data_IF_108962773140
#
_entry.id   IF_108962773140
#
_cell.length_a   1.000
_cell.length_b   1.000
_cell.length_c   1.000
_cell.angle_alpha   90.00
_cell.angle_beta   90.00
_cell.angle_gamma   90.00
#
_symmetry.space_group_name_H-M   'P 1'
#
loop_
_entity.id
_entity.type
_entity.pdbx_description
1 polymer ?
#
# COMPACT_ATOMS: atom_id res chain seq x y z
N UNK A 1 -3.21 -57.03 -13.31
CA UNK A 1 -3.42 -56.35 -12.95
C UNK A 1 -2.50 -55.45 -12.63
N UNK A 2 -2.64 -54.15 -13.32
CA UNK A 2 -1.04 -53.08 -13.66
C UNK A 2 -1.52 -51.61 -12.90
N UNK A 3 -0.86 -51.74 -12.01
CA UNK A 3 -0.73 -50.53 -11.10
C UNK A 3 -0.01 -49.20 -10.70
N UNK A 4 -0.29 -48.72 -12.11
CA UNK A 4 0.36 -47.11 -12.11
C UNK A 4 -0.12 -46.26 -11.44
N UNK A 5 1.32 -45.69 -10.58
CA UNK A 5 1.25 -44.96 -9.44
C UNK A 5 1.41 -43.41 -10.80
N UNK A 6 0.09 -42.80 -10.26
CA UNK A 6 0.62 -41.12 -10.84
C UNK A 6 1.23 -40.78 -9.80
N UNK A 7 2.84 -40.49 -10.43
CA UNK A 7 3.34 -39.47 -9.87
C UNK A 7 2.74 -37.81 -9.76
N UNK A 8 2.42 -37.44 -8.62
CA UNK A 8 1.87 -35.96 -8.54
C UNK A 8 3.09 -34.69 -9.23
N UNK A 9 2.79 -33.98 -9.95
CA UNK A 9 3.70 -33.41 -10.61
C UNK A 9 4.05 -32.21 -9.73
N UNK A 10 5.10 -31.63 -9.80
CA UNK A 10 5.19 -30.35 -8.53
C UNK A 10 4.58 -29.27 -8.93
N UNK A 11 3.64 -28.99 -8.57
CA UNK A 11 3.79 -27.31 -8.88
C UNK A 11 4.49 -26.49 -8.89
N UNK A 12 5.40 -26.32 -9.93
CA UNK A 12 6.48 -25.24 -9.87
C UNK A 12 5.46 -24.40 -10.45
N UNK A 13 5.80 -23.06 -9.18
CA UNK A 13 4.94 -21.77 -9.47
C UNK A 13 6.18 -21.40 -10.99
N UNK A 14 4.92 -20.93 -11.92
CA UNK A 14 5.42 -20.31 -12.82
C UNK A 14 6.24 -19.50 -12.45
N UNK A 15 7.57 -19.22 -12.81
CA UNK A 15 8.65 -18.37 -13.06
C UNK A 15 7.41 -16.84 -13.59
N UNK A 16 7.72 -15.66 -12.45
CA UNK A 16 6.85 -14.62 -12.95
C UNK A 16 7.75 -13.93 -14.79
N UNK A 17 7.02 -14.17 -15.36
CA UNK A 17 7.50 -13.78 -16.60
C UNK A 17 7.10 -12.22 -16.99
N UNK A 18 8.26 -11.51 -17.65
CA UNK A 18 8.12 -10.15 -18.06
C UNK A 18 7.07 -9.89 -19.06
N UNK A 19 6.43 -8.81 -18.94
CA UNK A 19 4.87 -8.76 -20.53
C UNK A 19 6.22 -7.46 -21.06
N UNK A 20 6.73 -7.67 -21.84
CA UNK A 20 6.75 -6.68 -22.75
C UNK A 20 6.18 -5.59 -23.43
N UNK A 21 4.70 -5.98 -23.36
CA UNK A 21 3.45 -5.09 -23.91
C UNK A 21 4.00 -3.85 -23.24
N UNK A 22 3.74 -4.01 -21.65
CA UNK A 22 4.16 -3.43 -20.13
C UNK A 22 5.30 -2.33 -19.57
N UNK A 23 6.03 -3.20 -19.81
CA UNK A 23 7.61 -2.72 -20.22
C UNK A 23 7.96 -1.59 -21.18
N UNK A 24 7.67 -1.83 -22.25
CA UNK A 24 7.50 -1.05 -23.75
C UNK A 24 7.10 0.77 -23.34
N UNK A 25 5.69 -0.06 -22.65
CA UNK A 25 4.85 1.45 -22.74
C UNK A 25 5.40 2.40 -21.45
N UNK A 26 5.63 1.76 -20.04
CA UNK A 26 6.27 2.08 -19.44
C UNK A 26 7.70 3.00 -19.51
N UNK A 27 8.79 2.17 -20.24
CA UNK A 27 10.23 3.12 -21.03
C UNK A 27 9.52 4.03 -21.77
N UNK A 28 8.74 4.15 -22.36
CA UNK A 28 8.43 5.28 -23.34
C UNK A 28 7.74 6.25 -21.96
N UNK A 29 7.19 6.28 -21.34
CA UNK A 29 6.27 7.01 -20.25
C UNK A 29 7.65 7.71 -19.48
N UNK A 30 7.76 6.42 -18.40
CA UNK A 30 8.76 6.63 -17.05
C UNK A 30 10.21 7.49 -18.02
N UNK A 31 11.06 7.17 -19.24
CA UNK A 31 11.90 7.92 -19.45
C UNK A 31 11.45 9.42 -19.75
N UNK A 32 10.35 9.74 -19.78
CA UNK A 32 10.04 11.22 -20.17
C UNK A 32 9.67 12.34 -18.93
N UNK A 33 9.19 11.04 -17.95
CA UNK A 33 8.02 11.89 -16.45
C UNK A 33 9.77 12.12 -15.34
N UNK A 34 10.45 10.64 -15.68
CA UNK A 34 11.10 10.49 -14.68
C UNK A 34 12.78 10.68 -14.70
N UNK A 35 13.57 10.75 -16.29
CA UNK A 35 14.34 10.64 -16.86
C UNK A 35 15.55 9.18 -15.97
N UNK A 36 16.73 9.92 -15.88
CA UNK A 36 17.64 8.54 -15.05
C UNK A 36 17.16 8.11 -13.81
N UNK A 37 15.86 8.78 -13.28
CA UNK A 37 15.50 8.00 -11.97
C UNK A 37 14.77 6.55 -12.37
N UNK A 38 14.18 6.57 -13.70
CA UNK A 38 13.65 5.06 -14.23
C UNK A 38 14.22 4.49 -14.30
N UNK A 39 15.48 4.57 -14.70
CA UNK A 39 16.82 3.60 -15.17
C UNK A 39 17.01 2.91 -13.89
N UNK A 40 17.01 3.55 -12.80
CA UNK A 40 17.17 2.90 -11.35
C UNK A 40 16.01 2.25 -10.93
N UNK A 41 14.70 2.61 -10.89
CA UNK A 41 13.67 1.94 -11.00
C UNK A 41 13.15 0.86 -11.58
N UNK A 42 13.42 0.87 -12.71
CA UNK A 42 13.11 -0.41 -14.05
C UNK A 42 14.73 -1.87 -13.42
N UNK A 43 15.39 -1.02 -13.11
CA UNK A 43 16.36 -2.32 -13.10
C UNK A 43 15.86 -3.41 -11.60
N UNK A 44 15.24 -2.59 -10.67
CA UNK A 44 14.63 -3.40 -9.66
C UNK A 44 13.08 -3.80 -9.46
N UNK A 45 12.28 -3.01 -10.47
CA UNK A 45 11.40 -3.70 -10.64
C UNK A 45 10.93 -4.90 -11.49
N UNK A 46 12.18 -4.96 -12.80
CA UNK A 46 11.95 -6.10 -13.60
C UNK A 46 12.72 -7.32 -12.73
N UNK A 47 13.42 -6.93 -11.78
CA UNK A 47 14.18 -7.80 -10.88
C UNK A 47 13.56 -8.76 -9.98
N UNK A 48 12.40 -9.65 -9.30
CA UNK A 48 12.05 -10.36 -8.62
C UNK A 48 12.39 -10.74 -7.65
N UNK A 49 14.18 -11.15 -7.66
CA UNK A 49 14.96 -11.68 -6.76
C UNK A 49 15.37 -10.47 -5.99
N UNK A 50 15.18 -9.04 -6.31
CA UNK A 50 15.86 -7.93 -5.93
C UNK A 50 14.19 -7.12 -5.01
N UNK A 51 13.40 -7.99 -5.02
CA UNK A 51 12.19 -7.88 -3.83
C UNK A 51 12.27 -7.76 -2.53
N UNK A 52 12.10 -7.18 -1.73
CA UNK A 52 11.94 -7.17 -0.28
C UNK A 52 10.99 -7.19 0.32
N UNK A 53 10.23 -7.70 1.63
CA UNK A 53 9.30 -7.59 2.04
C UNK A 53 10.20 -6.86 3.54
N UNK A 54 9.29 -5.86 3.95
CA UNK A 54 9.15 -5.57 5.46
C UNK A 54 8.77 -6.71 6.42
N UNK A 55 8.88 -6.80 7.64
CA UNK A 55 8.03 -7.60 8.51
C UNK A 55 7.49 -6.71 9.82
N UNK A 56 6.16 -6.35 9.55
CA UNK A 56 5.22 -5.73 10.47
C UNK A 56 4.70 -6.39 11.72
N UNK A 57 5.46 -6.77 12.45
CA UNK A 57 4.84 -7.54 14.07
C UNK A 57 3.42 -6.89 14.05
N UNK A 58 2.85 -8.29 14.65
CA UNK A 58 1.01 -7.87 15.12
C UNK A 58 1.30 -8.03 16.99
N UNK A 59 0.66 -6.87 16.98
CA UNK A 59 0.84 -6.29 18.50
C UNK A 59 -0.58 -7.02 19.47
N UNK A 60 -1.55 -7.49 18.61
CA UNK A 60 -2.26 -8.28 18.95
C UNK A 60 -2.03 -9.91 19.49
N UNK A 61 -0.76 -10.32 18.41
CA UNK A 61 -0.22 -11.91 18.23
C UNK A 61 1.32 -11.46 18.77
N UNK A 62 2.11 -10.58 19.77
CA UNK A 62 3.42 -9.95 19.73
C UNK A 62 4.42 -11.50 19.81
N UNK A 63 5.04 -11.92 18.72
CA UNK A 63 6.06 -12.74 18.92
C UNK A 63 7.25 -12.09 19.05
N UNK A 64 7.85 -12.14 20.72
CA UNK A 64 8.84 -11.55 21.36
C UNK A 64 10.25 -12.59 20.51
N UNK A 65 10.14 -14.19 20.63
CA UNK A 65 11.18 -14.64 20.12
C UNK A 65 11.56 -14.59 18.47
N UNK A 66 10.36 -14.23 17.58
CA UNK A 66 11.03 -13.52 16.25
C UNK A 66 11.59 -12.18 16.25
N UNK A 67 11.20 -11.44 17.08
CA UNK A 67 11.67 -10.09 16.98
C UNK A 67 12.91 -10.54 17.46
N UNK A 68 13.40 -11.09 18.43
CA UNK A 68 15.25 -11.24 18.70
C UNK A 68 15.63 -11.91 17.57
N UNK A 69 15.09 -12.97 16.46
CA UNK A 69 15.47 -13.46 15.26
C UNK A 69 15.68 -12.41 14.60
N UNK A 70 15.05 -11.46 14.03
CA UNK A 70 15.31 -10.64 13.55
C UNK A 70 15.79 -9.73 13.43
N UNK A 71 16.50 -8.99 14.62
CA UNK A 71 17.73 -8.60 15.11
C UNK A 71 19.11 -9.37 14.58
N UNK A 72 18.94 -10.32 15.06
CA UNK A 72 20.05 -11.34 15.01
C UNK A 72 20.35 -11.59 13.11
N UNK A 73 19.30 -11.76 12.81
CA UNK A 73 19.46 -11.57 10.74
C UNK A 73 19.88 -10.42 10.44
N UNK A 74 20.10 -9.11 11.55
CA UNK A 74 20.38 -7.82 10.93
C UNK A 74 19.63 -7.27 10.71
N UNK A 75 17.91 -7.14 10.92
CA UNK A 75 16.64 -6.51 10.85
C UNK A 75 16.85 -5.37 11.76
N UNK A 76 16.82 -3.91 11.30
CA UNK A 76 16.46 -3.09 11.56
C UNK A 76 14.79 -2.32 11.33
N UNK A 77 14.51 -1.50 12.78
CA UNK A 77 13.34 -0.97 13.18
C UNK A 77 13.38 0.14 11.68
N UNK A 78 12.36 0.05 11.23
CA UNK A 78 11.20 0.67 10.46
C UNK A 78 11.60 2.76 10.93
N UNK A 79 12.30 3.53 10.64
CA UNK A 79 12.67 4.63 11.48
C UNK A 79 13.79 4.89 12.52
N UNK A 80 14.52 4.94 12.56
CA UNK A 80 15.57 5.73 13.36
C UNK A 80 15.77 6.93 13.91
N UNK A 81 14.77 7.86 13.74
CA UNK A 81 14.69 8.99 13.46
C UNK A 81 13.30 10.00 14.39
N UNK A 82 13.56 10.57 14.74
CA UNK A 82 12.45 11.51 15.10
C UNK A 82 11.08 11.72 14.40
N UNK A 83 10.38 11.00 13.83
CA UNK A 83 8.98 11.52 13.35
C UNK A 83 7.96 12.64 13.85
N UNK A 84 7.52 13.75 13.57
CA UNK A 84 6.66 14.08 13.95
C UNK A 84 6.15 13.08 14.68
N UNK A 85 5.15 12.10 14.07
CA UNK A 85 4.86 11.56 14.69
C UNK A 85 4.74 10.00 14.82
N UNK A 86 5.47 9.31 15.11
CA UNK A 86 5.63 7.84 15.47
C UNK A 86 5.14 6.77 16.19
N UNK A 87 4.06 6.13 15.80
CA UNK A 87 3.63 5.26 16.47
C UNK A 87 4.09 3.98 17.60
N UNK A 88 4.36 4.70 18.96
CA UNK A 88 5.23 3.27 19.82
C UNK A 88 4.87 2.44 19.54
N UNK A 89 3.32 1.73 19.23
CA UNK A 89 2.91 0.22 19.11
C UNK A 89 3.81 -0.53 17.59
N UNK A 90 3.87 0.38 16.54
CA UNK A 90 4.45 -0.01 15.38
C UNK A 90 5.57 -0.37 15.38
N UNK A 91 5.96 -1.63 14.89
CA UNK A 91 7.17 -2.42 15.06
C UNK A 91 6.91 -3.19 13.73
N UNK A 92 7.66 -2.10 12.97
CA UNK A 92 7.94 -3.22 11.68
C UNK A 92 9.88 -3.09 10.93
N UNK A 93 10.25 -4.28 10.98
CA UNK A 93 11.72 -4.41 10.58
C UNK A 93 12.18 -4.65 9.58
N UNK A 94 12.77 -3.80 9.05
CA UNK A 94 13.33 -3.90 7.48
C UNK A 94 15.48 -4.74 7.44
N UNK A 95 15.09 -5.09 6.15
CA UNK A 95 16.60 -5.85 6.20
C UNK A 95 17.10 -5.05 4.86
N UNK A 96 18.42 -4.55 4.73
CA UNK A 96 19.14 -4.17 3.61
C UNK A 96 19.87 -5.45 2.74
N UNK A 97 19.26 -6.39 2.88
CA UNK A 97 19.93 -7.87 2.77
C UNK A 97 18.41 -8.87 2.30
N UNK A 98 18.05 -9.08 1.18
CA UNK A 98 16.57 -9.79 0.67
C UNK A 98 16.78 -11.00 1.56
N UNK A 99 16.07 -10.79 2.68
CA UNK A 99 16.07 -12.66 2.89
C UNK A 99 14.36 -13.32 2.57
N UNK A 100 14.36 -14.34 2.54
CA UNK A 100 12.96 -14.47 2.41
C UNK A 100 12.30 -15.07 3.88
N UNK A 101 11.49 -14.13 4.03
CA UNK A 101 10.28 -14.72 5.43
C UNK A 101 9.33 -15.88 4.57
N UNK A 102 8.69 -16.43 5.16
CA UNK A 102 7.61 -17.10 4.67
C UNK A 102 6.39 -16.38 4.97
N UNK A 103 5.40 -16.11 4.37
CA UNK A 103 4.18 -15.91 4.79
C UNK A 103 3.41 -16.80 5.67
N UNK A 104 2.68 -16.32 6.48
CA UNK A 104 1.37 -17.09 7.52
C UNK A 104 0.51 -17.48 6.56
N UNK A 105 -0.12 -18.54 6.61
CA UNK A 105 -1.44 -18.64 5.82
C UNK A 105 -2.26 -18.63 7.25
N UNK A 106 -3.65 -17.86 6.46
CA UNK A 106 -4.58 -17.44 7.43
C UNK A 106 -4.95 -19.31 8.03
N UNK A 107 -5.76 -18.77 9.23
CA UNK A 107 -6.66 -20.20 9.96
C UNK A 107 -7.35 -19.57 11.18
N UNK A 108 -8.52 -20.05 11.23
CA UNK A 108 -9.56 -19.64 11.64
C UNK A 108 -9.16 -19.78 13.02
N UNK A 109 -9.49 -18.83 13.94
CA UNK A 109 -9.20 -18.54 15.21
C UNK A 109 -7.75 -18.57 15.64
N UNK A 110 -6.70 -18.06 14.62
CA UNK A 110 -5.70 -18.25 15.15
C UNK A 110 -4.80 -16.67 14.56
N UNK A 111 -4.56 -15.69 15.70
CA UNK A 111 -3.86 -14.66 14.59
C UNK A 111 -2.60 -14.97 14.06
N UNK A 112 -2.88 -14.25 13.24
CA UNK A 112 -1.11 -14.27 12.18
C UNK A 112 -0.08 -13.35 13.34
N UNK A 113 1.52 -13.56 13.64
CA UNK A 113 2.44 -13.23 14.27
C UNK A 113 3.12 -11.88 13.17
N UNK A 114 3.05 -12.07 11.70
CA UNK A 114 3.54 -10.72 11.48
C UNK A 114 2.48 -10.71 9.89
N UNK A 115 2.96 -9.76 9.46
CA UNK A 115 2.69 -9.50 8.06
C UNK A 115 3.51 -8.80 7.02
N UNK A 116 3.74 -9.21 5.85
CA UNK A 116 4.73 -9.16 4.96
C UNK A 116 4.22 -7.82 4.48
N UNK A 117 4.78 -6.84 3.89
CA UNK A 117 4.46 -6.03 2.91
C UNK A 117 6.36 -5.24 2.10
N UNK A 118 5.08 -4.51 1.34
CA UNK A 118 6.36 -3.14 0.85
C UNK A 118 6.30 -2.25 2.00
N UNK A 119 7.55 -1.61 2.33
CA UNK A 119 7.55 -1.07 3.85
C UNK A 119 6.86 0.06 3.18
N UNK A 120 7.39 0.94 1.76
CA UNK A 120 6.70 2.04 1.35
C UNK A 120 4.94 1.80 1.65
N UNK A 121 4.67 1.05 2.19
CA UNK A 121 3.46 1.26 2.11
C UNK A 121 2.98 1.80 3.24
N UNK A 122 3.53 1.58 4.31
CA UNK A 122 3.79 2.53 5.53
C UNK A 122 3.63 3.82 5.43
N UNK A 123 3.69 4.01 4.24
CA UNK A 123 4.33 5.92 4.73
C UNK A 123 3.05 6.71 4.58
N UNK A 124 1.75 6.20 3.77
CA UNK A 124 0.78 7.11 3.83
C UNK A 124 -0.03 6.74 5.13
N UNK A 125 0.42 5.44 5.52
CA UNK A 125 -0.67 4.95 7.16
C UNK A 125 0.09 6.13 8.25
N UNK A 126 1.72 6.37 8.07
CA UNK A 126 2.26 7.37 9.08
C UNK A 126 1.83 8.60 9.11
N UNK A 127 1.66 9.29 7.64
CA UNK A 127 1.35 10.14 7.22
C UNK A 127 -0.20 10.65 7.09
N UNK A 128 -1.02 9.70 7.86
CA UNK A 128 -2.44 10.08 8.90
C UNK A 128 -2.25 10.73 9.92
N UNK A 129 -1.22 10.02 10.87
CA UNK A 129 -0.92 10.97 12.10
C UNK A 129 -2.06 10.33 12.83
N UNK A 130 -2.85 9.10 12.82
CA UNK A 130 -3.77 8.12 13.42
C UNK A 130 -3.53 8.51 14.59
N UNK A 131 -4.29 8.80 15.57
CA UNK A 131 -4.70 8.86 17.22
C UNK A 131 -5.85 8.11 17.65
N UNK A 132 -5.58 7.39 18.89
CA UNK A 132 -6.40 6.82 19.41
C UNK A 132 -7.82 7.33 19.96
N UNK A 133 -8.80 6.69 19.57
CA UNK A 133 -10.30 7.03 19.41
C UNK A 133 -10.65 8.05 18.37
N UNK A 134 -10.12 8.14 17.52
CA UNK A 134 -10.24 8.58 16.17
C UNK A 134 -11.26 7.72 15.34
N UNK A 135 -11.98 8.35 13.80
CA UNK A 135 -13.02 7.45 12.94
C UNK A 135 -12.07 7.38 11.89
N UNK A 136 -11.65 6.30 11.20
CA UNK A 136 -11.07 5.90 9.75
C UNK A 136 -11.58 5.59 9.11
N UNK A 137 -11.90 5.89 7.61
CA UNK A 137 -12.11 5.67 6.38
C UNK A 137 -10.98 5.10 5.70
N UNK A 138 -10.53 3.70 5.49
CA UNK A 138 -9.80 3.26 4.56
C UNK A 138 -11.06 2.66 3.57
N UNK A 139 -10.87 3.42 2.48
CA UNK A 139 -11.53 3.78 0.98
C UNK A 139 -11.60 3.00 -0.15
N UNK A 140 -10.32 2.01 -0.20
CA UNK A 140 -9.94 1.05 -1.02
C UNK A 140 -9.36 0.14 -0.53
N UNK A 141 -9.47 -0.74 0.66
CA UNK A 141 -9.31 -1.41 1.97
C UNK A 141 -8.62 -2.35 1.37
N UNK A 142 -8.93 -3.27 0.54
CA UNK A 142 -7.99 -4.80 -0.10
C UNK A 142 -6.67 -4.61 -0.33
N UNK A 143 -6.15 -5.42 -0.21
CA UNK A 143 -6.31 -6.88 0.49
C UNK A 143 -6.23 -6.46 2.18
N UNK A 144 -5.72 -5.49 2.74
CA UNK A 144 -6.67 -5.05 4.12
C UNK A 144 -4.58 -4.51 4.53
N UNK A 145 -3.71 -4.78 3.83
CA UNK A 145 -2.50 -4.45 4.35
C UNK A 145 -2.32 -3.04 5.25
N UNK A 146 -2.76 -2.10 4.73
CA UNK A 146 -2.99 -0.23 4.99
C UNK A 146 -3.52 -0.53 6.37
N UNK A 147 -5.06 -1.25 5.96
CA UNK A 147 -6.07 -1.33 7.33
C UNK A 147 -5.04 -1.83 8.85
N UNK A 148 -4.70 -3.02 8.21
CA UNK A 148 -3.89 -3.69 9.55
C UNK A 148 -3.05 -3.21 9.85
N UNK A 149 -1.78 -2.04 9.31
CA UNK A 149 -1.18 -1.28 9.41
C UNK A 149 -1.54 -0.01 10.72
N UNK A 150 -2.75 0.60 10.25
CA UNK A 150 -3.68 1.37 10.76
C UNK A 150 -3.75 0.78 12.18
N UNK A 151 -3.92 -0.37 12.06
CA UNK A 151 -4.76 -0.59 13.50
C UNK A 151 -3.26 -0.92 14.46
N UNK A 152 -2.11 -1.62 13.67
CA UNK A 152 -0.84 -1.00 14.48
C UNK A 152 -0.47 -0.12 15.11
N UNK A 153 -0.34 1.03 14.35
CA UNK A 153 -0.32 2.49 14.94
C UNK A 153 -1.18 3.00 15.87
N UNK A 154 -2.74 2.90 16.15
CA UNK A 154 -3.49 2.96 17.30
C UNK A 154 -4.07 2.09 17.25
N UNK A 155 -5.19 2.48 18.18
CA UNK A 155 -6.63 1.87 18.47
C UNK A 155 -8.15 3.16 18.28
N UNK A 156 -8.41 2.57 16.66
CA UNK A 156 -9.36 3.65 16.50
C UNK A 156 -10.19 3.19 17.54
N UNK A 157 -11.29 4.84 16.92
CA UNK A 157 -12.51 4.45 18.12
C UNK A 157 -13.70 3.61 16.75
N UNK A 158 -13.69 3.93 15.72
CA UNK A 158 -13.99 3.43 14.35
C UNK A 158 -12.96 3.10 13.04
N UNK A 159 -12.75 1.84 12.67
CA UNK A 159 -12.24 1.91 11.45
C UNK A 159 -13.45 1.28 10.28
N UNK A 160 -13.57 1.89 9.42
CA UNK A 160 -14.17 1.72 8.34
C UNK A 160 -13.18 1.12 6.65
N UNK A 161 -13.66 0.10 6.44
CA UNK A 161 -12.65 -0.76 5.63
C UNK A 161 -13.86 -1.12 4.47
N UNK A 162 -14.28 -0.02 3.28
CA UNK A 162 -14.66 -0.05 2.06
C UNK A 162 -13.77 -0.92 1.01
N UNK A 163 -14.58 -1.67 0.37
CA UNK A 163 -13.84 -2.41 -0.78
C UNK A 163 -14.83 -2.84 -1.81
N UNK A 164 -14.48 -1.94 -3.59
CA UNK A 164 -15.78 -2.10 -3.82
C UNK A 164 -15.97 -3.67 -5.00
N UNK A 165 -14.45 -4.48 -4.95
CA UNK A 165 -14.40 -5.89 -5.51
C UNK A 165 -14.77 -6.87 -4.61
N UNK A 166 -15.73 -7.80 -5.09
CA UNK A 166 -16.34 -8.90 -4.06
C UNK A 166 -15.37 -9.80 -3.83
N UNK A 167 -14.22 -10.29 -4.73
CA UNK A 167 -13.15 -11.21 -4.58
C UNK A 167 -12.20 -10.40 -3.87
N UNK A 168 -11.67 -9.68 -4.16
CA UNK A 168 -10.73 -8.60 -2.92
C UNK A 168 -11.55 -8.17 -1.80
N UNK A 169 -12.75 -8.03 -1.10
CA UNK A 169 -13.44 -8.34 -0.27
C UNK A 169 -13.17 -9.50 0.65
N UNK A 170 -13.29 -10.76 -0.29
CA UNK A 170 -13.48 -11.69 0.62
C UNK A 170 -11.22 -11.51 1.02
N UNK A 171 -10.70 -11.05 0.64
CA UNK A 171 -9.24 -11.48 1.27
C UNK A 171 -8.98 -10.06 2.11
N UNK A 172 -9.65 -9.11 2.11
CA UNK A 172 -10.34 -8.04 2.83
C UNK A 172 -10.46 -9.04 3.99
N UNK A 173 -11.34 -9.69 3.93
CA UNK A 173 -12.03 -10.13 5.70
C UNK A 173 -10.74 -11.19 5.85
N UNK A 174 -10.42 -11.97 5.26
CA UNK A 174 -9.16 -13.28 5.45
C UNK A 174 -8.28 -12.50 6.02
N UNK A 175 -7.75 -11.45 5.56
CA UNK A 175 -6.73 -10.57 6.44
C UNK A 175 -6.99 -10.01 7.81
N UNK A 176 -8.60 -9.00 7.98
CA UNK A 176 -8.74 -8.92 9.12
C UNK A 176 -8.84 -10.45 9.99
N UNK A 177 -9.80 -10.73 10.09
CA UNK A 177 -10.05 -12.28 10.72
C UNK A 177 -8.52 -12.87 10.77
N UNK A 178 -7.51 -12.71 9.74
CA UNK A 178 -5.85 -13.72 10.54
C UNK A 178 -5.51 -12.65 11.37
N UNK A 179 -6.00 -11.13 11.33
CA UNK A 179 -4.82 -10.57 12.49
C UNK A 179 -5.39 -9.84 13.64
N UNK A 180 -6.72 -9.57 13.52
CA UNK A 180 -7.59 -8.81 14.50
C UNK A 180 -8.61 -9.68 15.72
N UNK A 181 -8.23 -9.50 16.55
CA UNK A 181 -8.82 -10.49 17.81
C UNK A 181 -10.46 -10.18 18.11
N UNK A 182 -10.65 -10.98 18.18
CA UNK A 182 -12.69 -10.93 18.64
C UNK A 182 -13.32 -9.20 18.88
N UNK A 183 -12.20 -9.16 19.99
CA UNK A 183 -13.19 -7.44 20.74
C UNK A 183 -12.78 -6.36 20.09
N UNK A 184 -12.47 -6.49 19.07
CA UNK A 184 -12.36 -5.30 18.07
C UNK A 184 -12.50 -5.95 17.31
N UNK A 185 -13.61 -6.44 16.85
CA UNK A 185 -14.28 -6.45 15.70
C UNK A 185 -15.80 -5.55 15.54
N UNK A 186 -16.15 -5.16 16.67
CA UNK A 186 -17.14 -4.02 17.08
C UNK A 186 -16.70 -2.62 16.13
N UNK A 187 -15.19 -2.48 16.64
CA UNK A 187 -14.72 -1.07 15.97
C UNK A 187 -14.41 -1.15 14.22
N UNK A 188 -14.77 -2.35 13.90
CA UNK A 188 -14.23 -2.20 12.36
C UNK A 188 -15.08 -2.80 11.51
N UNK A 189 -15.69 -1.76 10.78
CA UNK A 189 -17.05 -2.23 9.67
C UNK A 189 -16.40 -2.50 8.59
N UNK A 190 -16.72 -3.29 7.92
CA UNK A 190 -16.39 -4.28 6.85
C UNK A 190 -17.41 -3.76 5.15
N UNK A 191 -17.79 -3.13 4.33
CA UNK A 191 -18.29 -2.67 3.31
C UNK A 191 -17.83 -3.17 1.75
N UNK A 192 -18.84 -3.29 1.16
CA UNK A 192 -18.73 -3.65 -0.49
C UNK A 192 -19.74 -2.24 -0.73
N UNK A 193 -19.09 -1.41 -1.01
CA UNK A 193 -20.07 -0.07 -1.39
C UNK A 193 -18.88 1.03 -2.48
N UNK A 194 -19.52 1.37 -3.30
CA UNK A 194 -18.99 1.94 -4.39
C UNK A 194 -18.42 3.65 -3.80
N UNK A 195 -17.29 3.46 -3.42
CA UNK A 195 -16.22 4.80 -2.65
C UNK A 195 -16.82 5.72 -3.08
N UNK A 196 -17.05 6.33 -4.26
CA UNK A 196 -17.66 6.95 -4.97
C UNK A 196 -18.64 7.97 -4.12
N UNK A 197 -19.58 7.49 -3.63
CA UNK A 197 -20.88 7.29 -2.91
C UNK A 197 -20.35 7.58 -1.47
N UNK A 198 -19.39 7.37 -0.80
CA UNK A 198 -19.03 7.16 0.69
C UNK A 198 -19.40 8.81 0.92
N UNK A 199 -18.96 9.39 0.70
CA UNK A 199 -18.87 10.94 1.00
C UNK A 199 -20.30 11.67 1.37
N UNK A 200 -21.52 10.94 0.06
CA UNK A 200 -23.04 11.43 -0.03
C UNK A 200 -23.35 10.62 1.24
N UNK A 201 -23.12 9.34 1.20
CA UNK A 201 -23.70 8.64 2.72
C UNK A 201 -23.37 8.73 3.83
N UNK A 202 -22.17 9.47 3.99
CA UNK A 202 -21.23 9.59 5.65
C UNK A 202 -20.26 10.90 5.71
N UNK A 203 -21.62 11.70 5.18
CA UNK A 203 -20.40 13.07 5.03
C UNK A 203 -19.92 13.55 6.52
N UNK A 204 -18.94 14.09 6.51
CA UNK A 204 -18.00 14.82 7.67
C UNK A 204 -18.20 13.43 8.71
N UNK A 205 -17.92 12.42 8.76
CA UNK A 205 -17.87 11.94 9.59
C UNK A 205 -16.70 11.26 10.03
N UNK A 206 -15.50 11.12 9.29
CA UNK A 206 -14.04 10.64 9.71
C UNK A 206 -13.20 11.52 10.25
N UNK A 207 -13.02 11.54 11.18
CA UNK A 207 -11.60 12.31 11.93
C UNK A 207 -10.21 12.17 10.32
N UNK A 208 -9.87 11.04 9.97
CA UNK A 208 -8.78 10.39 9.37
C UNK A 208 -9.22 9.69 7.85
N UNK A 209 -9.05 9.65 7.24
CA UNK A 209 -9.23 9.00 5.08
C UNK A 209 -8.23 8.78 4.55
N UNK A 210 -8.44 7.66 4.40
CA UNK A 210 -7.37 7.14 3.43
C UNK A 210 -7.63 6.25 2.37
N UNK A 211 -7.10 7.12 1.10
CA UNK A 211 -7.47 6.89 -0.16
C UNK A 211 -5.93 6.19 -0.95
N UNK A 212 -6.20 4.67 -0.67
CA UNK A 212 -5.30 3.82 -1.41
C UNK A 212 -6.07 3.28 -2.68
N UNK A 213 -6.01 4.42 -3.77
CA UNK A 213 -6.54 4.53 -5.33
C UNK A 213 -6.32 3.20 -5.85
N UNK A 214 -7.44 2.77 -6.49
CA UNK A 214 -7.21 1.55 -7.69
C UNK A 214 -6.32 2.63 -9.03
N UNK A 215 -5.19 1.53 -9.14
CA UNK A 215 -4.22 2.63 -9.92
C UNK A 215 -3.36 1.23 -10.80
N UNK A 216 -2.40 1.62 -12.10
CA UNK A 216 -1.80 0.84 -12.94
C UNK A 216 -0.75 -0.06 -11.70
N UNK A 217 -0.50 -0.21 -10.85
CA UNK A 217 -0.38 -1.13 -9.93
C UNK A 217 0.82 -1.87 -10.84
N UNK A 218 2.38 -0.68 -11.14
CA UNK A 218 3.45 -1.30 -11.77
C UNK A 218 4.27 -2.07 -12.20
N UNK A 219 4.42 -2.33 -10.89
CA UNK A 219 5.15 -3.82 -9.91
C UNK A 219 4.04 -4.80 -10.63
N UNK A 220 3.22 -5.08 -10.47
CA UNK A 220 2.38 -6.30 -10.57
C UNK A 220 1.90 -6.27 -12.32
N UNK A 221 1.50 -5.01 -12.84
CA UNK A 221 1.31 -5.19 -14.21
C UNK A 221 2.78 -5.61 -14.85
N UNK A 222 3.76 -5.24 -15.10
CA UNK A 222 4.94 -5.56 -15.11
C UNK A 222 4.57 -7.44 -15.66
N UNK A 223 4.36 -8.19 -14.58
CA UNK A 223 4.17 -9.33 -14.98
C UNK A 223 3.18 -10.25 -15.04
N UNK A 224 2.67 -9.65 -16.38
CA UNK A 224 1.73 -10.75 -16.72
C UNK A 224 1.34 -11.93 -18.02
N UNK A 225 1.23 -13.29 -17.95
CA UNK A 225 1.07 -14.29 -18.66
C UNK A 225 0.68 -13.75 -19.98
N UNK A 226 -0.39 -12.77 -19.67
CA UNK A 226 -1.45 -12.52 -21.35
C UNK A 226 -1.09 -11.36 -21.42
N UNK A 227 -0.72 -11.35 -22.74
CA UNK A 227 0.24 -9.47 -23.09
C UNK A 227 -1.48 -8.61 -23.95
N UNK A 228 -2.35 -9.42 -24.52
CA UNK A 228 -3.31 -9.03 -25.04
C UNK A 228 -4.35 -8.54 -23.76
N UNK A 229 -4.56 -8.98 -22.78
CA UNK A 229 -5.15 -8.71 -21.29
C UNK A 229 -4.04 -7.47 -21.09
N UNK A 230 -3.09 -7.68 -21.00
CA UNK A 230 -1.88 -6.39 -20.37
C UNK A 230 -2.33 -5.40 -21.87
N UNK A 231 -2.30 -5.07 -22.86
CA UNK A 231 -2.50 -4.50 -24.01
C UNK A 231 -3.91 -3.37 -24.03
N UNK A 232 -5.26 -4.60 -22.88
CA UNK A 232 -6.44 -3.75 -23.00
C UNK A 232 -6.44 -3.17 -21.44
N UNK A 233 -5.71 -3.36 -20.60
CA UNK A 233 -5.06 -2.76 -19.29
C UNK A 233 -4.48 -1.61 -19.75
N UNK A 234 -3.52 -1.19 -20.37
CA UNK A 234 -2.99 -0.06 -21.19
C UNK A 234 -3.75 0.88 -21.43
N UNK A 235 -4.51 0.29 -22.38
CA UNK A 235 -5.77 1.17 -23.42
C UNK A 235 -6.70 1.84 -22.14
N UNK A 236 -7.13 1.18 -20.95
CA UNK A 236 -8.16 1.67 -20.32
C UNK A 236 -7.45 2.56 -19.25
N UNK A 237 -5.42 2.29 -19.07
CA UNK A 237 -5.06 3.48 -17.97
C UNK A 237 -5.62 4.65 -17.77
N UNK A 238 -5.89 5.27 -19.12
CA UNK A 238 -6.52 6.77 -18.90
C UNK A 238 -7.89 6.85 -18.01
N UNK A 239 -8.54 6.01 -17.75
CA UNK A 239 -9.53 5.81 -16.94
C UNK A 239 -9.23 5.96 -15.44
N UNK A 240 -8.25 5.67 -15.23
CA UNK A 240 -7.64 5.65 -13.50
C UNK A 240 -7.64 7.12 -13.31
N UNK A 241 -6.77 8.17 -13.50
CA UNK A 241 -7.10 9.31 -12.81
C UNK A 241 -8.69 9.95 -13.08
N UNK A 242 -9.34 9.77 -13.68
CA UNK A 242 -11.00 10.14 -13.40
C UNK A 242 -11.86 9.50 -12.20
N UNK A 243 -11.34 8.24 -11.99
CA UNK A 243 -11.97 7.84 -11.05
C UNK A 243 -11.10 7.71 -9.57
N UNK A 244 -9.50 7.91 -9.79
CA UNK A 244 -9.11 8.87 -8.52
C UNK A 244 -9.72 9.97 -8.28
N UNK A 245 -10.08 10.65 -9.23
CA UNK A 245 -10.10 12.40 -8.69
C UNK A 245 -12.17 12.34 -8.34
N UNK A 246 -12.50 11.09 -9.06
CA UNK A 246 -14.31 10.84 -8.37
C UNK A 246 -14.24 10.61 -6.84
N UNK A 247 -13.33 9.41 -6.57
CA UNK A 247 -13.07 8.83 -5.37
C UNK A 247 -12.20 9.64 -4.10
N UNK A 248 -11.59 10.47 -4.51
CA UNK A 248 -10.90 11.89 -3.56
C UNK A 248 -12.04 12.57 -3.33
N UNK A 249 -12.84 13.31 -4.34
CA UNK A 249 -14.00 14.23 -4.18
C UNK A 249 -15.19 13.83 -3.08
N UNK A 250 -15.39 12.21 -3.32
CA UNK A 250 -15.92 11.46 -2.38
C UNK A 250 -15.36 11.63 -1.04
N UNK A 251 -14.04 11.16 -0.67
CA UNK A 251 -13.50 11.35 0.53
C UNK A 251 -13.04 12.41 1.18
N UNK A 252 -12.99 13.43 0.52
CA UNK A 252 -13.36 14.98 0.67
C UNK A 252 -14.22 15.50 1.64
N UNK A 253 -15.74 14.76 1.03
CA UNK A 253 -16.90 15.10 1.66
C UNK A 253 -17.34 14.20 2.99
N UNK A 254 -16.45 13.21 2.88
CA UNK A 254 -16.65 12.32 4.26
C UNK A 254 -15.81 12.67 5.51
N UNK A 255 -14.90 13.32 4.67
CA UNK A 255 -13.69 13.49 6.09
C UNK A 255 -14.48 15.07 6.67
N UNK A 256 -14.33 15.10 7.90
CA UNK A 256 -14.51 16.26 8.94
C UNK A 256 -13.99 17.59 8.90
N UNK A 257 -14.31 18.82 8.76
CA UNK A 257 -13.50 19.74 9.01
C UNK A 257 -12.60 19.73 9.67
N UNK A 258 -10.96 19.86 9.55
CA UNK A 258 -9.98 19.94 10.61
C UNK A 258 -9.74 18.33 10.22
N UNK A 259 -9.92 17.42 9.72
CA UNK A 259 -9.37 16.42 9.45
C UNK A 259 -7.92 16.31 8.63
N UNK A 260 -7.55 14.78 8.62
CA UNK A 260 -6.32 14.32 7.28
C UNK A 260 -7.02 13.45 6.34
N UNK A 261 -7.00 13.55 5.24
CA UNK A 261 -6.92 12.94 4.08
C UNK A 261 -5.42 12.44 3.35
N UNK A 262 -4.81 11.55 3.32
CA UNK A 262 -4.22 10.75 2.28
C UNK A 262 -4.37 9.91 1.24
N UNK A 263 -4.34 10.56 0.27
CA UNK A 263 -4.18 9.80 -1.09
C UNK A 263 -3.22 9.09 -1.49
N UNK A 264 -2.60 7.81 -1.85
CA UNK A 264 -1.80 6.93 -2.12
C UNK A 264 -1.84 6.21 -3.76
N UNK A 265 -1.01 5.76 -4.36
CA UNK A 265 -1.06 5.00 -5.26
C UNK A 265 0.24 4.00 -5.25
N UNK A 266 0.44 2.84 -5.86
CA UNK A 266 1.39 1.93 -5.86
C UNK A 266 2.06 2.17 -7.61
N UNK A 267 1.60 3.31 -8.08
CA UNK A 267 2.29 3.69 -9.32
C UNK A 267 3.41 4.76 -9.55
N UNK A 268 3.94 5.00 -10.71
CA UNK A 268 4.83 5.82 -11.21
C UNK A 268 4.19 7.11 -11.94
N UNK A 269 3.10 6.72 -12.31
CA UNK A 269 2.65 7.95 -13.32
C UNK A 269 2.61 9.13 -13.01
N UNK A 270 2.70 10.15 -13.52
CA UNK A 270 2.21 11.40 -13.12
C UNK A 270 0.94 11.70 -13.02
N UNK A 271 0.32 11.26 -14.17
CA UNK A 271 -1.49 11.25 -14.40
C UNK A 271 -2.07 10.66 -13.35
N UNK A 272 -1.74 9.43 -12.43
CA UNK A 272 -2.47 9.04 -11.43
C UNK A 272 -1.69 10.13 -10.04
N UNK A 273 -1.03 10.53 -10.29
CA UNK A 273 -0.14 11.20 -9.21
C UNK A 273 -0.54 12.79 -8.78
N UNK A 274 0.27 13.50 -9.02
CA UNK A 274 0.76 15.07 -9.48
C UNK A 274 -0.75 15.70 -10.09
N UNK A 275 -1.31 15.18 -11.25
CA UNK A 275 -2.02 15.45 -11.74
C UNK A 275 -3.30 15.46 -11.21
N UNK A 276 -3.88 14.45 -10.75
CA UNK A 276 -4.95 14.38 -9.76
C UNK A 276 -4.95 14.95 -8.59
N UNK A 277 -3.71 15.45 -8.24
CA UNK A 277 -3.91 16.01 -7.01
C UNK A 277 -3.74 17.48 -7.35
N UNK A 278 -3.11 17.50 -8.25
CA UNK A 278 -3.62 19.21 -9.08
C UNK A 278 -5.00 19.31 -9.25
N UNK A 279 -5.32 18.87 -9.65
CA UNK A 279 -7.17 18.86 -10.43
C UNK A 279 -7.70 19.12 -9.04
N UNK A 280 -7.49 18.17 -7.96
CA UNK A 280 -8.31 18.26 -6.53
C UNK A 280 -7.85 19.86 -5.70
N UNK A 281 -7.10 20.22 -6.28
CA UNK A 281 -6.40 21.40 -5.55
C UNK A 281 -7.18 22.52 -5.89
N UNK A 282 -6.93 22.22 -7.59
CA UNK A 282 -7.85 23.47 -8.47
C UNK A 282 -9.09 23.80 -8.05
N UNK A 283 -9.74 22.54 -8.19
CA UNK A 283 -11.40 22.43 -8.05
C UNK A 283 -11.56 22.13 -6.31
N UNK A 284 -11.14 22.32 -5.75
CA UNK A 284 -11.81 22.18 -4.00
C UNK A 284 -10.94 22.94 -3.21
N UNK A 285 -11.68 24.38 -2.60
CA UNK A 285 -11.06 25.28 -2.15
C UNK A 285 -11.35 24.78 -0.56
N UNK A 286 -11.46 24.12 -0.15
CA UNK A 286 -11.84 23.63 1.10
C UNK A 286 -10.51 22.43 1.52
N UNK A 287 -9.63 22.59 1.12
CA UNK A 287 -8.40 21.74 1.00
C UNK A 287 -6.90 22.46 1.05
N UNK A 288 -6.37 22.08 2.34
CA UNK A 288 -4.82 22.84 2.15
C UNK A 288 -4.03 21.66 2.36
N UNK A 289 -3.03 21.57 1.75
CA UNK A 289 -1.85 20.93 0.98
C UNK A 289 -1.69 20.95 2.33
N UNK A 290 -0.93 19.43 3.11
CA UNK A 290 0.06 19.32 4.31
C UNK A 290 1.61 19.36 3.53
N UNK A 291 2.57 20.24 3.50
CA UNK A 291 4.21 19.54 3.27
C UNK A 291 4.33 18.43 4.77
N UNK A 292 4.97 17.58 3.27
CA UNK A 292 5.02 16.20 4.05
C UNK A 292 6.98 15.85 3.52
N UNK A 293 7.33 16.97 3.42
CA UNK A 293 8.83 17.03 3.10
C UNK A 293 10.03 16.57 4.31
N UNK A 294 9.58 16.57 5.82
CA UNK A 294 10.51 16.17 6.93
C UNK A 294 10.32 14.48 7.03
N UNK A 295 8.71 13.98 6.81
CA UNK A 295 8.87 12.72 6.41
C UNK A 295 9.77 11.99 5.59
N UNK A 296 10.12 12.61 4.16
CA UNK A 296 11.11 12.25 3.60
C UNK A 296 12.64 12.60 3.79
N UNK A 297 12.81 13.64 4.57
CA UNK A 297 13.98 13.60 4.78
C UNK A 297 14.23 12.57 5.99
N UNK A 298 13.47 12.44 6.59
CA UNK A 298 13.74 10.96 7.90
C UNK A 298 13.49 9.89 7.64
N UNK A 299 12.99 9.52 6.53
CA UNK A 299 12.78 8.33 5.75
C UNK A 299 14.09 8.19 4.65
N UNK A 300 14.57 9.16 4.21
CA UNK A 300 15.73 9.06 3.33
C UNK A 300 16.74 7.87 3.53
N UNK A 301 17.20 6.95 4.41
CA UNK A 301 18.22 6.55 4.93
C UNK A 301 17.10 4.85 3.92
N UNK A 302 16.14 4.42 4.10
CA UNK A 302 15.24 3.56 3.94
C UNK A 302 14.67 3.26 2.38
N UNK A 303 14.58 4.87 1.93
CA UNK A 303 13.70 4.97 1.21
C UNK A 303 14.32 5.29 0.14
N UNK A 304 14.52 5.59 -1.48
CA UNK A 304 14.58 6.91 -2.38
C UNK A 304 13.49 7.32 -3.25
N UNK A 305 13.64 8.66 -2.82
CA UNK A 305 12.60 9.89 -2.92
C UNK A 305 12.78 10.25 -4.39
N UNK A 306 11.84 10.63 -5.75
CA UNK A 306 11.82 11.38 -6.71
C UNK A 306 11.17 12.83 -6.09
N UNK A 307 11.91 14.19 -6.46
CA UNK A 307 11.03 15.19 -6.63
C UNK A 307 9.46 14.88 -7.13
N UNK A 308 8.70 15.51 -6.55
CA UNK A 308 7.15 15.69 -7.55
C UNK A 308 6.49 16.80 -8.03
N UNK A 309 7.48 17.93 -7.87
CA UNK A 309 7.25 19.62 -7.88
C UNK A 309 5.92 19.86 -6.96
N UNK A 310 5.63 18.93 -6.07
CA UNK A 310 4.78 19.49 -5.05
C UNK A 310 5.04 19.04 -3.65
N UNK A 311 5.11 20.15 -2.40
CA UNK A 311 5.61 20.62 -0.99
C UNK A 311 4.33 19.09 -0.66
N UNK A 312 3.23 18.63 -1.03
CA UNK A 312 2.20 17.91 -0.39
C UNK A 312 2.31 16.26 -0.81
N UNK A 313 3.48 15.88 -1.84
CA UNK A 313 3.95 14.97 -2.74
C UNK A 313 4.96 14.16 -2.47
N UNK A 314 4.70 12.91 -2.09
CA UNK A 314 6.42 12.11 -1.82
C UNK A 314 6.16 10.92 -3.21
N UNK A 315 7.12 10.61 -4.08
CA UNK A 315 7.22 9.45 -4.95
C UNK A 315 8.44 8.95 -4.54
N UNK A 316 8.23 7.45 -3.76
CA UNK A 316 8.90 6.52 -3.67
C UNK A 316 9.58 5.69 -4.43
N UNK A 317 10.61 5.65 -5.05
CA UNK A 317 10.92 4.75 -6.18
C UNK A 317 11.71 3.46 -5.70
N UNK A 318 11.86 2.56 -6.39
CA UNK A 318 12.58 1.19 -5.72
C UNK A 318 13.84 1.38 -6.84
N UNK A 319 15.38 1.60 -5.06
CA UNK A 319 15.89 1.46 -6.31
C UNK A 319 17.06 0.69 -5.41
N UNK A 320 18.62 0.29 -5.84
CA UNK A 320 19.36 -0.67 -5.30
C UNK A 320 19.83 -0.47 -4.00
N UNK A 321 19.29 -1.34 -2.98
CA UNK A 321 19.66 -1.10 -1.87
C UNK A 321 18.54 -0.25 -0.95
N UNK A 322 16.93 -0.20 -1.78
CA UNK A 322 16.16 0.49 -1.24
C UNK A 322 14.85 0.10 -2.44
N UNK A 323 14.85 -1.40 -1.99
CA UNK A 323 13.67 -1.76 -3.36
C UNK A 323 12.46 -1.76 -2.81
N UNK A 324 11.85 -0.40 -2.24
CA UNK A 324 10.19 -0.58 -1.70
C UNK A 324 9.88 0.85 -2.73
N UNK A 325 8.39 0.21 -2.72
CA UNK A 325 7.70 1.56 -3.60
C UNK A 325 7.68 0.59 -4.93
N UNK A 326 7.17 0.70 -5.83
CA UNK A 326 6.57 2.45 -5.68
C UNK A 326 5.49 2.91 -5.50
N UNK A 327 5.28 3.59 -4.50
CA UNK A 327 4.80 4.44 -3.65
C UNK A 327 4.41 6.10 -3.90
N UNK A 328 3.50 6.53 -4.14
CA UNK A 328 3.51 8.02 -4.47
C UNK A 328 1.75 8.61 -3.18
#
# INVERSE_FOLDING_TARGET
>A
MMLARLTAKPEGKLAKQLCKVVLDHFDTQYSRELGEAWSAARDILTSPSCWQHAVLLNRFNYPFELEKDLHFKGYHTLFQGSLPYYPKSLKCYLSRIPHRIPSERHQIGNLKKYYLLNAASLLPVLALELRDGEKVLDLCAAPGGKSIALLQCACPGYLHCNEYDSLRLRWLRQTLESFIPEPLENVIKVSELDGREMGDAQPEKFDKVLVDAPCSNDRSWLFSSDSQKAACRISQRRKLPILQIELLRSAIKALRPGGLLVYSTCTLSKAENQDVISEILNSCSNIMPVNIEEMARTCSQDFAFVPTGQECGLLVIPEKGKAWGPIC
#
